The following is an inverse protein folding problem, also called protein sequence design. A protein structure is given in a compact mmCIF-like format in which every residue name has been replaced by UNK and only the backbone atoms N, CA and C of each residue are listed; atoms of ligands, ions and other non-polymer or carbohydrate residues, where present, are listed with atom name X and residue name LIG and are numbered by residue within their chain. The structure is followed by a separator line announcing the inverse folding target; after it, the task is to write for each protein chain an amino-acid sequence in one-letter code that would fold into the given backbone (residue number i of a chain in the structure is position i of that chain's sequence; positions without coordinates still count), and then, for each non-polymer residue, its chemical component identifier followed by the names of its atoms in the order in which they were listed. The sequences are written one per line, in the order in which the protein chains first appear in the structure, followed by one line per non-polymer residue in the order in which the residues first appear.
data_IF_444707881053
#
_entry.id   IF_444707881053
#
_cell.length_a   1.000
_cell.length_b   1.000
_cell.length_c   1.000
_cell.angle_alpha   90.00
_cell.angle_beta   90.00
_cell.angle_gamma   90.00
#
_symmetry.space_group_name_H-M   'P 1'
#
loop_
_entity.id
_entity.type
_entity.pdbx_description
1 polymer ?
#
# COMPACT_ATOMS: atom_id res chain seq x y z
N UNK A 1 -1.25 -21.40 -8.15
CA UNK A 1 -1.20 -20.75 -7.63
C UNK A 1 -1.67 -19.24 -8.58
N UNK A 2 -2.90 -18.57 -7.81
CA UNK A 2 -2.90 -16.97 -8.34
C UNK A 2 -1.99 -16.04 -7.90
N UNK A 3 -1.77 -15.10 -8.61
CA UNK A 3 -1.09 -13.67 -8.13
C UNK A 3 -1.81 -12.92 -8.46
N UNK A 4 -1.68 -11.58 -7.00
CA UNK A 4 -2.55 -10.30 -7.12
C UNK A 4 -1.21 -9.93 -6.73
N UNK A 5 -1.54 -8.75 -7.68
CA UNK A 5 -0.18 -7.70 -7.23
C UNK A 5 -1.26 -6.28 -6.97
N UNK A 6 -0.69 -5.81 -5.99
CA UNK A 6 -1.09 -4.73 -5.18
C UNK A 6 0.02 -3.61 -4.90
N UNK A 7 -0.64 -2.07 -5.09
CA UNK A 7 0.40 -1.22 -4.91
C UNK A 7 -1.25 -0.15 -5.16
N UNK A 8 -0.79 1.47 -4.00
CA UNK A 8 -1.07 2.40 -4.14
C UNK A 8 -1.18 3.58 -5.29
N UNK A 9 -2.23 4.16 -5.82
CA UNK A 9 -1.69 5.48 -6.27
C UNK A 9 -2.87 6.23 -5.88
N UNK A 10 -2.19 7.83 -6.08
CA UNK A 10 -2.89 8.85 -6.09
C UNK A 10 -3.41 9.84 -7.10
N UNK A 11 -4.23 10.30 -7.40
CA UNK A 11 -4.69 10.87 -8.35
C UNK A 11 -5.43 12.54 -8.40
N UNK A 12 -5.00 13.33 -8.96
CA UNK A 12 -5.34 14.72 -8.45
C UNK A 12 -6.08 15.52 -9.00
N UNK A 13 -6.84 16.13 -8.20
CA UNK A 13 -8.30 16.73 -8.94
C UNK A 13 -7.37 17.51 -9.91
N UNK A 14 -6.74 18.24 -9.98
CA UNK A 14 -5.68 18.92 -11.36
C UNK A 14 -5.06 18.70 -12.13
N UNK A 15 -4.60 17.05 -11.86
CA UNK A 15 -4.58 16.57 -13.31
C UNK A 15 -4.43 16.67 -14.71
N UNK A 16 -3.89 17.32 -15.04
CA UNK A 16 -3.36 18.13 -16.69
C UNK A 16 -2.65 17.19 -17.49
N UNK A 17 -2.98 17.44 -18.89
CA UNK A 17 -2.49 16.74 -19.99
C UNK A 17 -0.98 17.31 -20.01
N UNK A 18 0.04 16.44 -20.75
CA UNK A 18 1.65 16.91 -20.69
C UNK A 18 1.44 17.77 -21.55
N UNK A 19 1.04 17.44 -22.84
CA UNK A 19 0.88 18.54 -24.16
C UNK A 19 -0.33 19.26 -23.99
N UNK A 20 -0.07 20.72 -24.39
CA UNK A 20 -0.70 21.99 -24.66
C UNK A 20 -0.60 21.89 -25.97
N UNK A 21 -1.76 22.26 -26.76
CA UNK A 21 -1.73 23.51 -27.62
C UNK A 21 -1.68 24.76 -27.64
N UNK A 22 -0.82 25.15 -28.39
CA UNK A 22 -0.33 26.84 -28.76
C UNK A 22 -0.84 27.30 -29.72
N UNK A 23 -1.52 28.22 -30.44
CA UNK A 23 -1.68 28.55 -31.62
C UNK A 23 -0.46 29.29 -32.42
N UNK A 24 -0.45 29.47 -33.12
CA UNK A 24 0.19 30.30 -34.27
C UNK A 24 1.08 31.92 -33.42
N UNK A 25 -0.24 32.27 -32.71
CA UNK A 25 -0.05 34.03 -32.02
C UNK A 25 1.07 33.55 -30.60
N UNK A 26 1.36 32.59 -30.18
CA UNK A 26 1.67 32.19 -28.90
C UNK A 26 0.70 32.19 -28.09
N UNK A 27 -0.64 31.96 -28.04
CA UNK A 27 -1.63 32.08 -27.10
C UNK A 27 -2.45 30.40 -27.08
N UNK A 28 -2.43 30.12 -25.94
CA UNK A 28 -2.63 28.62 -25.43
C UNK A 28 -2.61 28.52 -23.99
N UNK A 29 -3.11 27.17 -23.46
CA UNK A 29 -3.10 27.02 -22.07
C UNK A 29 -2.38 26.43 -21.36
N UNK A 30 -1.84 27.90 -20.66
CA UNK A 30 -0.49 26.65 -20.11
C UNK A 30 -0.83 25.99 -18.67
N UNK A 31 -0.05 25.46 -18.26
CA UNK A 31 -0.49 24.06 -17.27
C UNK A 31 -0.21 24.64 -15.82
N UNK A 32 -0.59 24.63 -14.91
CA UNK A 32 -1.30 25.44 -13.90
C UNK A 32 -1.68 24.91 -12.84
N UNK A 33 -2.34 23.63 -12.88
CA UNK A 33 -2.85 22.90 -11.82
C UNK A 33 -2.49 21.61 -11.71
N UNK A 34 -1.56 21.26 -12.49
CA UNK A 34 -0.52 19.61 -12.13
C UNK A 34 -0.26 19.22 -10.95
N UNK A 35 -0.67 18.22 -10.79
CA UNK A 35 -0.05 18.29 -8.71
C UNK A 35 -1.09 19.06 -7.89
N UNK A 36 -1.94 19.63 -8.34
CA UNK A 36 -2.56 20.71 -6.88
C UNK A 36 -4.00 19.87 -6.98
N UNK A 37 -4.22 20.51 -5.91
CA UNK A 37 -5.91 20.26 -5.20
C UNK A 37 -5.99 18.77 -4.71
N UNK A 38 -7.28 18.39 -3.97
CA UNK A 38 -7.48 17.10 -2.92
C UNK A 38 -7.08 16.12 -4.05
N UNK A 39 -7.22 14.96 -3.48
CA UNK A 39 -6.58 13.79 -4.02
C UNK A 39 -7.46 12.47 -4.07
N UNK A 40 -7.27 11.88 -4.90
CA UNK A 40 -8.12 10.18 -4.67
C UNK A 40 -7.15 9.67 -4.42
N UNK A 41 -7.22 8.81 -3.56
CA UNK A 41 -6.35 7.09 -3.10
C UNK A 41 -7.26 5.77 -3.93
N UNK A 42 -6.48 5.46 -4.48
CA UNK A 42 -7.07 3.96 -5.23
C UNK A 42 -5.68 2.84 -4.70
N UNK A 43 -6.61 1.83 -4.32
CA UNK A 43 -6.32 0.86 -3.69
C UNK A 43 -6.56 -0.73 -4.33
N UNK A 44 -6.00 -1.33 -5.87
CA UNK A 44 -6.83 -2.33 -6.14
C UNK A 44 -6.37 -4.22 -6.33
N UNK A 45 -6.74 -5.04 -6.49
CA UNK A 45 -6.01 -6.38 -6.82
C UNK A 45 -5.83 -6.00 -8.64
N UNK A 46 -4.54 -6.48 -9.10
CA UNK A 46 -4.53 -6.97 -10.24
C UNK A 46 -4.16 -8.12 -10.18
N UNK A 47 -4.65 -8.74 -11.29
CA UNK A 47 -4.01 -10.22 -12.04
C UNK A 47 -3.28 -10.22 -13.43
N UNK A 48 -3.76 -11.29 -13.74
CA UNK A 48 -3.06 -11.66 -15.33
C UNK A 48 -4.11 -10.87 -16.19
N UNK A 49 -5.73 -11.36 -15.70
CA UNK A 49 -6.98 -10.92 -16.55
C UNK A 49 -7.15 -9.55 -16.15
N UNK A 50 -6.80 -9.05 -15.43
CA UNK A 50 -7.49 -7.39 -15.47
C UNK A 50 -7.22 -6.86 -13.90
N UNK A 51 -7.42 -5.85 -13.79
CA UNK A 51 -8.10 -5.06 -12.19
C UNK A 51 -9.23 -5.88 -11.58
N UNK A 52 -9.35 -6.47 -10.35
CA UNK A 52 -10.26 -7.21 -9.42
C UNK A 52 -11.64 -6.18 -8.86
N UNK A 53 -12.40 -5.75 -9.69
CA UNK A 53 -13.28 -4.71 -9.43
C UNK A 53 -13.28 -4.72 -8.01
N UNK A 54 -14.16 -5.94 -7.66
CA UNK A 54 -14.75 -5.81 -6.53
C UNK A 54 -13.52 -6.10 -5.02
N UNK A 55 -12.82 -5.54 -5.27
CA UNK A 55 -11.40 -4.96 -4.22
C UNK A 55 -10.96 -3.50 -4.50
N UNK A 56 -11.52 -3.51 -5.15
CA UNK A 56 -10.74 -1.57 -5.21
C UNK A 56 -11.06 -1.14 -4.05
N UNK A 57 -10.40 -0.96 -3.28
CA UNK A 57 -10.59 0.44 -2.41
C UNK A 57 -10.53 1.92 -3.05
N UNK A 58 -11.66 2.75 -2.82
CA UNK A 58 -11.19 4.27 -3.57
C UNK A 58 -11.49 5.19 -2.54
N UNK A 59 -10.85 6.06 -1.90
CA UNK A 59 -11.20 7.23 -1.20
C UNK A 59 -10.68 8.46 -1.10
N UNK A 60 -11.21 9.42 -0.66
CA UNK A 60 -10.76 10.82 -0.60
C UNK A 60 -9.76 11.42 -0.06
N UNK A 61 -8.29 11.96 0.07
CA UNK A 61 -7.46 12.22 1.03
C UNK A 61 -6.77 13.83 0.79
N UNK A 62 -6.42 13.91 1.93
CA UNK A 62 -5.87 15.26 1.55
C UNK A 62 -4.22 15.18 0.95
N UNK A 63 -3.35 16.77 1.07
CA UNK A 63 -2.47 16.62 0.49
C UNK A 63 -1.08 15.99 1.51
N UNK A 64 -1.40 15.11 2.63
CA UNK A 64 -0.78 14.52 3.25
C UNK A 64 -1.66 13.14 2.68
N UNK A 65 -0.84 11.85 2.56
CA UNK A 65 -1.18 10.67 2.00
C UNK A 65 -1.70 9.78 3.41
N UNK A 66 -2.78 10.11 3.46
CA UNK A 66 -3.70 9.63 4.77
C UNK A 66 -3.47 8.00 4.91
N UNK A 67 -2.56 7.49 4.60
CA UNK A 67 -2.71 5.98 4.35
C UNK A 67 -1.79 5.38 5.89
N UNK A 68 -2.26 4.62 6.77
CA UNK A 68 -1.98 4.19 8.17
C UNK A 68 -2.28 2.73 7.72
N UNK A 69 -1.13 2.41 8.88
CA UNK A 69 -0.87 0.58 8.61
C UNK A 69 -2.14 -0.26 9.30
N UNK A 70 -3.00 0.50 10.04
CA UNK A 70 -4.51 0.15 10.66
C UNK A 70 -5.32 0.10 9.37
N UNK A 71 -6.14 0.90 8.26
CA UNK A 71 -6.20 1.46 7.60
C UNK A 71 -6.05 0.46 6.52
N UNK A 72 -5.08 -0.06 5.93
CA UNK A 72 -4.53 -1.01 5.24
C UNK A 72 -4.68 -2.21 5.41
N UNK A 73 -4.34 -3.05 6.81
CA UNK A 73 -4.51 -4.02 7.55
C UNK A 73 -6.55 -4.67 7.29
N UNK A 74 -7.06 -2.90 7.25
CA UNK A 74 -8.45 -3.44 7.56
C UNK A 74 -9.40 -3.69 6.17
N UNK A 75 -8.78 -2.81 5.61
CA UNK A 75 -9.06 -3.12 3.69
C UNK A 75 -8.27 -4.36 2.87
N UNK A 76 -7.12 -4.41 3.44
CA UNK A 76 -6.81 -6.29 2.85
C UNK A 76 -7.24 -7.25 3.55
N UNK A 77 -7.92 -6.97 5.02
CA UNK A 77 -8.62 -8.06 5.26
C UNK A 77 -9.47 -8.54 4.83
N UNK A 78 -10.40 -7.18 4.06
CA UNK A 78 -11.81 -7.61 3.32
C UNK A 78 -11.24 -7.86 1.80
N UNK A 79 -10.30 -7.74 1.45
CA UNK A 79 -9.61 -7.91 -0.19
C UNK A 79 -9.57 -9.32 0.15
N UNK A 80 -8.92 -9.43 0.82
CA UNK A 80 -8.69 -11.27 0.77
C UNK A 80 -9.49 -12.00 1.16
N UNK A 81 -10.46 -11.85 1.94
CA UNK A 81 -11.93 -12.56 2.00
C UNK A 81 -12.47 -12.74 1.02
N UNK A 82 -12.85 -11.33 0.04
CA UNK A 82 -13.05 -11.53 -1.10
C UNK A 82 -12.72 -12.67 -2.12
N UNK A 83 -11.29 -12.25 -2.32
CA UNK A 83 -10.44 -13.07 -3.26
C UNK A 83 -10.22 -14.72 -3.03
N UNK A 84 -10.29 -15.30 -1.57
CA UNK A 84 -10.49 -16.39 -1.33
C UNK A 84 -11.99 -16.91 -1.69
N UNK A 85 -12.82 -16.12 -0.85
CA UNK A 85 -14.44 -16.65 -1.59
C UNK A 85 -14.86 -17.31 -2.69
N UNK A 86 -14.02 -16.43 -4.09
CA UNK A 86 -14.07 -16.77 -5.48
C UNK A 86 -12.94 -17.82 -5.93
N UNK A 87 -12.20 -17.91 -4.96
CA UNK A 87 -10.90 -18.92 -5.10
C UNK A 87 -10.97 -19.94 -4.88
N UNK A 88 -11.55 -20.67 -4.24
CA UNK A 88 -12.00 -21.74 -2.93
C UNK A 88 -11.03 -22.84 -2.68
N UNK A 89 -10.75 -23.45 -4.14
CA UNK A 89 -10.01 -23.82 -3.91
C UNK A 89 -7.80 -23.83 -5.05
N UNK A 90 -7.96 -22.52 -5.31
CA UNK A 90 -6.43 -22.07 -5.39
C UNK A 90 -5.72 -21.54 -4.23
N UNK A 91 -4.20 -21.95 -4.38
CA UNK A 91 -3.72 -20.81 -3.78
C UNK A 91 -3.50 -19.96 -4.41
N UNK A 92 -3.68 -18.70 -3.23
CA UNK A 92 -3.32 -17.28 -3.70
C UNK A 92 -1.96 -16.55 -2.57
N UNK A 93 -2.08 -15.34 -3.85
CA UNK A 93 -0.25 -15.05 -2.96
C UNK A 93 -0.52 -13.46 -3.86
N UNK A 94 -0.39 -12.39 -2.90
CA UNK A 94 -0.36 -11.05 -2.74
C UNK A 94 0.88 -10.69 -3.03
N UNK A 95 1.01 -9.81 -4.36
CA UNK A 95 2.51 -9.18 -4.60
C UNK A 95 2.01 -8.12 -4.00
N UNK A 96 2.84 -7.45 -3.06
CA UNK A 96 2.93 -5.94 -2.32
C UNK A 96 4.62 -5.34 -2.63
N UNK A 97 4.87 -4.37 -2.87
CA UNK A 97 5.93 -3.28 -2.30
C UNK A 97 6.43 -3.72 -1.31
N UNK A 98 7.50 -2.30 -0.79
CA UNK A 98 7.76 -2.26 0.56
C UNK A 98 7.01 -0.92 1.19
N UNK A 99 6.20 -0.93 0.96
CA UNK A 99 5.73 0.62 1.67
C UNK A 99 5.63 -0.09 3.42
N UNK A 100 5.51 1.42 4.08
CA UNK A 100 5.93 1.01 5.49
C UNK A 100 4.66 0.78 6.40
N UNK A 101 3.79 0.90 5.68
CA UNK A 101 2.33 0.85 6.00
C UNK A 101 2.20 -0.46 5.79
N UNK A 102 2.42 -1.36 5.18
CA UNK A 102 2.36 -2.74 4.83
C UNK A 102 3.15 -3.69 6.18
N UNK A 103 4.19 -3.21 6.21
CA UNK A 103 5.08 -3.28 6.73
C UNK A 103 5.12 -2.88 8.85
N UNK A 104 4.16 -2.85 9.28
CA UNK A 104 3.76 -2.84 10.16
C UNK A 104 4.21 -4.07 11.17
N UNK A 105 4.89 -4.19 12.22
CA UNK A 105 5.09 -5.44 12.83
C UNK A 105 3.99 -5.91 13.77
N UNK A 106 3.46 -7.18 13.97
CA UNK A 106 2.86 -7.58 14.67
C UNK A 106 3.43 -7.65 15.99
N UNK A 107 2.66 -7.26 17.10
CA UNK A 107 3.21 -6.77 18.77
C UNK A 107 3.69 -7.83 18.87
N UNK A 108 3.68 -8.91 18.64
CA UNK A 108 4.81 -10.36 19.25
C UNK A 108 6.11 -10.30 18.75
N UNK A 109 6.08 -9.46 17.55
CA UNK A 109 7.41 -9.73 16.65
C UNK A 109 8.16 -8.12 16.83
N UNK A 110 7.77 -7.40 17.10
CA UNK A 110 7.99 -5.86 17.70
C UNK A 110 9.47 -6.12 18.35
N UNK A 111 10.74 -5.83 18.15
CA UNK A 111 12.16 -5.62 17.78
C UNK A 111 11.94 -4.49 19.39
N UNK A 112 12.75 -4.72 19.99
CA UNK A 112 13.48 -3.73 21.14
C UNK A 112 13.47 -2.48 20.40
N UNK A 113 14.00 -1.04 20.60
CA UNK A 113 14.10 -0.12 20.31
C UNK A 113 15.17 0.45 21.15
N UNK A 114 16.27 1.28 20.54
CA UNK A 114 16.88 2.28 20.97
C UNK A 114 16.53 2.83 22.41
N UNK A 115 15.59 3.45 21.78
CA UNK A 115 14.52 4.55 22.32
C UNK A 115 14.06 3.91 23.62
N UNK A 116 13.58 2.60 23.91
CA UNK A 116 13.12 2.19 25.18
C UNK A 116 13.56 2.92 26.21
N UNK A 117 13.47 2.76 26.94
CA UNK A 117 13.26 2.68 29.00
C UNK A 117 14.27 1.50 29.21
N UNK A 118 14.75 1.18 29.80
CA UNK A 118 15.09 -0.06 30.58
C UNK A 118 14.24 -1.00 31.36
N UNK A 119 13.25 -0.37 31.96
CA UNK A 119 11.81 -0.84 32.48
C UNK A 119 11.48 -1.74 30.79
N UNK A 120 10.86 -1.21 29.64
CA UNK A 120 10.31 -1.79 28.55
C UNK A 120 11.49 -3.00 28.01
N UNK A 121 12.86 -2.88 27.96
CA UNK A 121 13.43 -3.95 27.55
C UNK A 121 13.54 -5.69 28.26
N UNK A 122 13.72 -4.79 29.79
CA UNK A 122 13.70 -5.92 30.62
C UNK A 122 11.76 -6.36 30.77
N UNK A 123 10.58 -6.21 30.71
CA UNK A 123 9.97 -6.34 30.50
C UNK A 123 9.63 -7.37 29.00
N UNK A 124 10.09 -6.80 27.64
CA UNK A 124 10.23 -7.48 26.70
C UNK A 124 10.61 -8.72 27.00
N UNK A 125 12.00 -8.90 27.40
CA UNK A 125 12.80 -10.44 28.00
C UNK A 125 12.16 -11.15 29.02
N UNK A 126 11.34 -10.60 29.46
CA UNK A 126 10.69 -11.68 30.76
C UNK A 126 9.46 -12.13 29.87
N UNK A 127 8.62 -11.17 29.30
CA UNK A 127 7.43 -11.63 28.17
C UNK A 127 7.91 -13.29 27.03
N UNK A 128 9.10 -12.97 26.70
CA UNK A 128 9.77 -13.76 26.22
C UNK A 128 10.90 -15.11 26.51
N UNK A 129 10.39 -14.99 28.51
CA UNK A 129 11.22 -15.68 29.13
C UNK A 129 12.52 -15.77 28.58
N UNK A 130 13.23 -15.05 27.78
CA UNK A 130 14.92 -14.96 27.94
C UNK A 130 15.63 -14.57 29.11
N UNK A 131 16.14 -15.28 29.96
CA UNK A 131 17.11 -14.90 31.23
C UNK A 131 18.37 -13.73 31.07
N UNK A 132 18.49 -12.79 31.57
CA UNK A 132 19.39 -11.48 32.22
C UNK A 132 20.01 -11.67 33.09
N UNK A 133 20.97 -11.38 33.55
CA UNK A 133 21.78 -11.05 35.21
C UNK A 133 21.54 -9.32 35.14
N UNK A 134 21.31 -9.21 36.58
CA UNK A 134 21.23 -7.95 37.07
C UNK A 134 22.19 -6.77 36.92
N UNK A 135 23.33 -7.46 36.93
CA UNK A 135 24.38 -6.60 36.84
C UNK A 135 24.42 -6.19 34.80
N UNK A 136 23.21 -6.18 33.86
CA UNK A 136 23.71 -6.79 32.79
C UNK A 136 22.94 -4.71 32.30
N UNK A 137 24.14 -3.87 31.86
CA UNK A 137 23.56 -2.63 31.09
C UNK A 137 22.56 -2.57 30.58
N UNK A 138 21.76 -1.36 30.27
CA UNK A 138 20.70 -1.20 29.48
C UNK A 138 21.09 -1.70 27.88
N UNK A 139 22.86 -1.31 27.37
CA UNK A 139 23.09 -1.54 26.02
C UNK A 139 23.34 -3.27 25.88
N UNK A 140 23.55 -4.24 26.92
CA UNK A 140 23.83 -5.36 26.92
C UNK A 140 22.01 -5.93 26.82
N UNK A 141 21.59 -5.35 27.78
CA UNK A 141 20.11 -5.83 27.75
C UNK A 141 19.56 -5.84 26.30
N UNK A 142 19.38 -5.13 25.68
CA UNK A 142 18.94 -4.45 24.22
C UNK A 142 20.07 -5.64 23.16
N UNK A 143 21.05 -5.41 23.29
CA UNK A 143 21.85 -6.46 22.23
C UNK A 143 20.98 -8.01 22.16
N UNK A 144 21.01 -8.39 23.70
CA UNK A 144 20.05 -9.87 24.26
C UNK A 144 18.85 -9.89 23.74
N UNK A 145 17.73 -8.91 23.89
CA UNK A 145 16.92 -8.97 23.73
C UNK A 145 16.64 -9.02 22.12
N UNK A 146 17.71 -8.26 21.35
CA UNK A 146 17.48 -8.23 19.65
C UNK A 146 18.03 -9.77 19.00
N UNK A 147 19.32 -10.31 19.80
CA UNK A 147 19.61 -11.28 19.57
C UNK A 147 18.63 -12.44 19.52
N UNK A 148 17.82 -12.83 20.83
CA UNK A 148 16.73 -13.22 21.23
C UNK A 148 15.49 -12.71 20.24
N UNK A 149 15.68 -11.68 19.22
CA UNK A 149 14.07 -11.49 18.47
C UNK A 149 13.61 -12.59 17.98
N UNK A 150 12.22 -12.49 17.71
CA UNK A 150 11.40 -13.57 17.32
C UNK A 150 11.59 -13.32 15.54
N UNK A 151 11.68 -13.94 14.58
CA UNK A 151 11.47 -13.65 13.25
C UNK A 151 10.55 -12.34 12.73
N UNK A 152 10.38 -11.47 12.10
CA UNK A 152 9.44 -10.80 11.99
C UNK A 152 8.13 -11.31 11.62
N UNK A 153 7.16 -11.06 11.83
CA UNK A 153 5.97 -11.00 11.41
C UNK A 153 4.91 -9.99 11.20
N UNK A 154 4.47 -9.38 10.01
CA UNK A 154 4.02 -8.42 9.65
C UNK A 154 1.97 -8.28 9.95
N UNK A 155 1.45 -7.18 10.49
CA UNK A 155 0.15 -7.47 10.77
C UNK A 155 -0.71 -7.94 9.56
N UNK A 156 -0.07 -7.76 8.08
CA UNK A 156 -0.88 -7.63 6.89
C UNK A 156 -0.57 -8.96 6.50
N UNK A 157 0.42 -10.00 6.99
CA UNK A 157 0.21 -11.26 6.44
C UNK A 157 -0.37 -11.80 7.20
N UNK A 158 -0.05 -11.43 8.52
CA UNK A 158 -1.42 -12.65 10.20
C UNK A 158 -2.76 -12.15 9.54
N UNK A 159 -3.18 -11.07 8.67
CA UNK A 159 -4.35 -10.67 8.29
C UNK A 159 -5.09 -11.75 7.18
N UNK A 160 -3.62 -11.74 6.24
CA UNK A 160 -3.96 -12.76 4.76
C UNK A 160 -3.84 -14.06 5.37
N UNK A 161 -3.01 -14.66 6.50
CA UNK A 161 -3.16 -16.02 6.35
C UNK A 161 -3.83 -16.17 7.07
N UNK A 162 -5.22 -16.09 7.59
CA UNK A 162 -6.65 -15.89 8.32
C UNK A 162 -7.31 -16.48 6.85
N UNK A 163 -7.03 -16.02 5.63
CA UNK A 163 -7.92 -16.88 4.77
C UNK A 163 -7.26 -17.53 3.62
N UNK A 164 -5.46 -18.17 4.53
CA UNK A 164 -5.00 -19.41 3.52
C UNK A 164 -4.49 -18.31 2.30
N UNK A 165 -4.04 -17.09 2.67
CA UNK A 165 -3.57 -16.13 1.32
C UNK A 165 -2.13 -15.74 1.85
N UNK A 166 -1.02 -15.79 1.25
CA UNK A 166 0.32 -15.74 1.48
C UNK A 166 0.54 -14.68 0.71
N UNK A 167 1.36 -13.55 1.00
CA UNK A 167 1.99 -11.99 1.23
C UNK A 167 3.18 -12.09 0.42
N UNK A 168 3.84 -12.00 -0.11
CA UNK A 168 5.15 -11.62 -1.19
C UNK A 168 5.89 -10.37 -1.29
N UNK A 169 6.66 -9.67 -0.71
CA UNK A 169 6.96 -8.53 -0.83
C UNK A 169 8.27 -8.63 -1.68
N UNK A 170 8.15 -7.18 -2.61
CA UNK A 170 9.46 -6.87 -3.98
C UNK A 170 10.59 -6.82 -3.07
N UNK A 171 11.60 -6.86 -3.91
CA UNK A 171 12.80 -6.20 -3.34
C UNK A 171 12.65 -4.72 -3.15
N UNK A 172 13.49 -4.14 -1.78
CA UNK A 172 13.23 -2.64 -1.77
C UNK A 172 13.77 -1.58 -3.08
N UNK A 173 12.94 -0.56 -3.45
CA UNK A 173 13.22 0.23 -4.61
C UNK A 173 13.19 -0.99 -5.97
N UNK A 174 12.28 -1.89 -6.11
CA UNK A 174 12.38 -2.25 -7.07
C UNK A 174 10.60 -2.56 -7.64
N UNK A 175 10.27 -1.32 -7.83
CA UNK A 175 8.96 -1.32 -8.65
C UNK A 175 8.30 -2.11 -9.98
N UNK A 176 9.61 -1.58 -10.02
CA UNK A 176 9.66 -2.22 -12.11
C UNK A 176 9.11 -3.34 -11.90
N UNK A 177 9.09 -4.27 -10.87
CA UNK A 177 9.06 -5.75 -10.42
C UNK A 177 7.04 -5.90 -10.66
N UNK A 178 6.79 -4.57 -10.26
CA UNK A 178 5.06 -4.62 -10.03
C UNK A 178 4.29 -4.29 -11.28
N UNK A 179 3.33 -4.94 -11.96
CA UNK A 179 2.86 -4.71 -13.29
C UNK A 179 2.03 -3.82 -13.22
N UNK A 180 1.60 -3.06 -12.13
CA UNK A 180 0.88 -2.47 -11.65
C UNK A 180 0.72 -0.93 -11.98
N UNK A 181 2.31 -0.81 -12.04
CA UNK A 181 2.68 0.63 -12.13
C UNK A 181 2.47 1.23 -13.80
N UNK A 182 2.26 0.08 -14.46
CA UNK A 182 2.24 0.28 -16.18
C UNK A 182 0.43 0.64 -16.23
N UNK A 183 -0.31 -0.17 -15.36
CA UNK A 183 -1.61 0.17 -14.95
C UNK A 183 -1.68 1.46 -14.42
N UNK A 184 -1.13 1.87 -13.54
CA UNK A 184 -1.03 3.82 -13.14
C UNK A 184 -0.65 4.71 -14.29
N UNK A 185 0.54 4.30 -14.77
CA UNK A 185 0.64 4.88 -16.02
C UNK A 185 -0.68 4.94 -16.99
N UNK A 186 -1.46 4.25 -17.47
CA UNK A 186 -2.47 4.15 -18.44
C UNK A 186 -3.41 4.95 -18.11
N UNK A 187 -4.10 4.43 -16.53
CA UNK A 187 -5.22 5.34 -15.54
C UNK A 187 -4.91 6.57 -15.48
N UNK A 188 -3.90 6.80 -15.26
CA UNK A 188 -3.38 8.76 -15.03
C UNK A 188 -3.78 9.43 -16.31
N UNK A 189 -3.28 8.54 -17.52
CA UNK A 189 -3.26 9.15 -19.16
C UNK A 189 -4.55 9.57 -19.21
N UNK A 190 -5.07 8.19 -19.09
CA UNK A 190 -7.16 8.12 -19.15
C UNK A 190 -7.54 9.67 -18.42
N UNK A 191 -7.27 10.11 -17.56
CA UNK A 191 -7.82 10.58 -16.59
C UNK A 191 -7.27 12.25 -16.65
N UNK A 192 -6.18 12.60 -17.39
CA UNK A 192 -5.47 13.70 -17.98
C UNK A 192 -6.40 14.19 -19.00
N UNK A 193 -6.66 12.66 -20.01
CA UNK A 193 -7.40 13.14 -21.19
C UNK A 193 -8.84 13.59 -20.98
N UNK A 194 -9.54 13.23 -19.96
CA UNK A 194 -10.78 13.48 -19.82
C UNK A 194 -10.88 14.74 -18.87
N UNK A 195 -10.22 15.18 -18.01
CA UNK A 195 -10.16 16.01 -16.91
C UNK A 195 -10.76 17.27 -17.45
N UNK A 196 -11.05 17.72 -17.52
CA UNK A 196 -11.36 19.40 -18.08
C UNK A 196 -12.15 20.05 -16.93
N UNK A 197 -12.73 19.68 -16.10
CA UNK A 197 -12.91 21.16 -14.77
C UNK A 197 -12.36 21.01 -13.62
N UNK A 198 -11.28 19.99 -13.67
CA UNK A 198 -10.23 20.08 -12.80
C UNK A 198 -10.85 19.98 -11.40
N UNK A 199 -12.05 18.79 -11.47
CA UNK A 199 -12.91 18.82 -10.09
C UNK A 199 -12.15 17.41 -9.73
N UNK A 200 -12.49 16.64 -8.27
CA UNK A 200 -12.02 15.61 -7.68
C UNK A 200 -13.37 14.74 -8.19
N UNK A 201 -14.59 14.86 -8.09
CA UNK A 201 -15.90 14.63 -8.73
C UNK A 201 -15.43 13.57 -9.83
N UNK A 202 -15.17 14.83 -10.90
CA UNK A 202 -15.25 13.96 -12.37
C UNK A 202 -13.79 13.00 -11.91
N UNK A 203 -12.69 13.11 -11.55
CA UNK A 203 -11.48 12.43 -11.73
C UNK A 203 -11.85 11.45 -11.04
N UNK A 204 -13.05 11.47 -9.90
CA UNK A 204 -14.05 9.82 -9.56
C UNK A 204 -14.21 8.98 -10.56
N UNK A 205 -15.06 10.51 -11.01
CA UNK A 205 -15.91 9.33 -12.08
C UNK A 205 -14.96 8.48 -13.64
N UNK A 206 -14.01 9.38 -13.82
CA UNK A 206 -12.79 8.82 -14.46
C UNK A 206 -12.27 7.76 -13.80
N UNK A 207 -12.00 7.81 -13.19
CA UNK A 207 -10.64 6.41 -12.43
C UNK A 207 -11.93 5.56 -12.41
N UNK A 208 -13.37 5.43 -11.64
CA UNK A 208 -13.77 4.21 -11.80
C UNK A 208 -14.62 3.86 -13.01
N UNK A 209 -14.91 4.80 -14.12
CA UNK A 209 -14.74 4.07 -15.70
C UNK A 209 -13.56 3.38 -16.10
N UNK A 210 -12.48 3.61 -15.82
CA UNK A 210 -11.16 3.23 -16.26
C UNK A 210 -10.89 1.80 -15.70
N UNK A 211 -11.36 1.62 -14.20
CA UNK A 211 -11.55 0.58 -13.85
C UNK A 211 -12.14 -0.45 -13.94
N UNK A 212 -13.38 -0.24 -13.81
CA UNK A 212 -14.32 -1.18 -14.83
C UNK A 212 -14.34 -1.50 -16.46
N UNK A 213 -13.94 -0.95 -16.83
CA UNK A 213 -13.29 -1.09 -18.39
C UNK A 213 -12.30 -1.90 -18.16
N UNK A 214 -11.09 -2.16 -17.17
CA UNK A 214 -10.28 -3.06 -17.19
C UNK A 214 -10.63 -4.39 -16.40
N UNK A 215 -11.75 -4.52 -15.64
CA UNK A 215 -12.16 -5.53 -14.93
C UNK A 215 -12.31 -7.03 -15.92
N UNK A 216 -11.58 -8.12 -14.68
CA UNK A 216 -12.02 -9.33 -15.06
C UNK A 216 -12.62 -9.92 -15.33
#
# INVERSE_FOLDING_TARGET
TLLFWHDETWVNSGEEKHSIWIDNSGHGRLRKRDGQGPRLAISPMLSKDGIHESTVGIWETSKEHNMTSARFVNWISEAVGTLRAENVNSKICIIVDNAPWYNELAEETKMSKRAWVEAQVVQRLNDHQVPYLDIYTKAELLELADAYAPKKVFKTDVAAAKFDVDILRLPVRHCVLNPIELAWAEMKTFIRNNNVTFSLKDVSVWAKAWLTACDM
#
